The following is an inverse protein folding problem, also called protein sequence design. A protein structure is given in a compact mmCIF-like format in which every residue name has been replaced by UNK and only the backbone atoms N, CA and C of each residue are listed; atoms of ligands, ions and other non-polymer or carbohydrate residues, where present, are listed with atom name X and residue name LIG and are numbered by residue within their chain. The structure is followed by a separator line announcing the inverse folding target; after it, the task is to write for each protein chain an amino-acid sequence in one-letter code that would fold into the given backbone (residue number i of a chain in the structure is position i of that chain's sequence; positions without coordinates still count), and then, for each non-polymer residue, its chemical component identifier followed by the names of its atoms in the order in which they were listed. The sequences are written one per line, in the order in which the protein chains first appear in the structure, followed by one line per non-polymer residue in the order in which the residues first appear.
data_IF_562175861097
#
_entry.id   IF_562175861097
#
_cell.length_a   1.000
_cell.length_b   1.000
_cell.length_c   1.000
_cell.angle_alpha   90.00
_cell.angle_beta   90.00
_cell.angle_gamma   90.00
#
_symmetry.space_group_name_H-M   'P 1'
#
loop_
_entity.id
_entity.type
_entity.pdbx_description
1 polymer ?
#
# COMPACT_ATOMS: atom_id res chain seq x y z
N UNK A 1 -1.36 13.08 1.73
CA UNK A 1 -1.30 11.72 1.25
C UNK A 1 -2.44 11.64 0.24
N UNK A 2 -2.10 11.36 -1.15
CA UNK A 2 -3.52 10.96 -2.05
C UNK A 2 -3.63 9.47 -2.19
N UNK A 3 -4.69 9.01 -1.56
CA UNK A 3 -4.46 7.52 -1.18
C UNK A 3 -4.89 6.63 -2.55
N UNK A 4 -5.63 7.38 -3.59
CA UNK A 4 -6.06 6.89 -5.11
C UNK A 4 -4.73 6.64 -5.52
N UNK A 5 -3.75 7.43 -5.43
CA UNK A 5 -2.44 7.32 -6.29
C UNK A 5 -1.72 6.11 -5.74
N UNK A 6 -1.73 5.99 -4.09
CA UNK A 6 -0.90 5.20 -3.42
C UNK A 6 -1.57 3.65 -3.42
N UNK A 7 -2.74 3.70 -3.52
CA UNK A 7 -3.65 2.75 -3.62
C UNK A 7 -3.23 2.11 -5.33
N UNK A 8 -2.88 2.76 -5.87
CA UNK A 8 -2.85 2.64 -7.53
C UNK A 8 -1.59 1.95 -7.76
N UNK A 9 -0.70 2.18 -7.05
CA UNK A 9 0.48 1.86 -7.31
C UNK A 9 0.93 0.66 -6.55
N UNK A 10 0.54 0.78 -5.51
CA UNK A 10 0.41 -0.96 -4.71
C UNK A 10 -0.11 -2.04 -5.21
N UNK A 11 -1.95 -1.49 -6.12
CA UNK A 11 -2.35 -2.68 -7.04
C UNK A 11 -1.26 -2.97 -8.48
N UNK A 12 -0.58 -2.20 -8.89
CA UNK A 12 0.79 -2.59 -9.55
C UNK A 12 1.89 -3.54 -9.28
N UNK A 13 2.53 -3.02 -8.07
CA UNK A 13 3.24 -3.77 -7.73
C UNK A 13 3.02 -5.45 -7.62
N UNK A 14 1.42 -5.58 -6.91
CA UNK A 14 1.02 -6.84 -6.76
C UNK A 14 0.82 -7.39 -8.02
N UNK A 15 0.27 -6.90 -8.94
CA UNK A 15 -0.24 -7.18 -10.27
C UNK A 15 1.53 -7.75 -11.22
N UNK A 16 2.53 -6.92 -10.93
CA UNK A 16 3.43 -7.12 -11.65
C UNK A 16 4.34 -8.16 -10.90
N UNK A 17 4.20 -8.81 -9.71
CA UNK A 17 4.62 -9.60 -8.78
C UNK A 17 4.10 -11.13 -9.24
N UNK A 18 2.58 -10.80 -9.59
CA UNK A 18 1.68 -11.85 -10.20
C UNK A 18 1.73 -12.61 -11.53
N UNK A 19 3.16 -11.67 -12.53
CA UNK A 19 3.28 -11.73 -13.67
C UNK A 19 2.52 -11.29 -14.60
N UNK A 20 1.10 -10.62 -14.55
CA UNK A 20 0.06 -10.20 -15.01
C UNK A 20 0.27 -9.19 -15.59
N UNK A 21 -0.05 -8.83 -16.81
CA UNK A 21 -0.23 -7.55 -17.19
C UNK A 21 -1.80 -6.88 -16.92
N UNK A 22 -2.41 -5.47 -17.23
CA UNK A 22 -3.24 -4.73 -17.03
C UNK A 22 -4.63 -5.28 -17.62
N UNK A 23 -4.30 -5.79 -19.07
CA UNK A 23 -5.24 -6.68 -19.78
C UNK A 23 -5.92 -8.15 -18.69
N UNK A 24 -4.68 -8.61 -18.75
CA UNK A 24 -4.79 -10.01 -18.15
C UNK A 24 -5.84 -9.71 -16.72
N UNK A 25 -5.41 -8.98 -15.77
CA UNK A 25 -5.93 -8.28 -14.63
C UNK A 25 -7.37 -8.17 -14.90
N UNK A 26 -7.71 -7.14 -15.72
CA UNK A 26 -8.97 -6.87 -15.96
C UNK A 26 -9.56 -8.08 -16.50
N UNK A 27 -8.99 -8.61 -17.33
CA UNK A 27 -9.97 -10.24 -17.35
C UNK A 27 -10.46 -11.14 -16.17
N UNK A 28 -9.49 -11.17 -15.21
CA UNK A 28 -9.47 -12.16 -14.73
C UNK A 28 -10.66 -11.49 -13.24
N UNK A 29 -10.90 -10.37 -13.39
CA UNK A 29 -12.21 -9.60 -12.45
C UNK A 29 -12.83 -8.94 -12.93
N UNK A 30 -13.16 -9.47 -14.62
CA UNK A 30 -14.42 -8.73 -15.20
C UNK A 30 -14.84 -7.55 -15.24
N UNK A 31 -13.57 -6.90 -15.95
CA UNK A 31 -13.51 -5.60 -15.94
C UNK A 31 -12.76 -5.22 -17.37
N UNK A 32 -13.39 -4.05 -17.76
CA UNK A 32 -12.25 -2.98 -19.11
C UNK A 32 -10.66 -3.02 -18.29
N UNK A 33 -10.07 -3.13 -19.20
CA UNK A 33 -8.59 -2.98 -18.88
C UNK A 33 -8.32 -1.41 -18.75
N UNK A 34 -9.38 -0.37 -19.55
CA UNK A 34 -9.03 0.53 -18.77
C UNK A 34 -8.88 1.42 -17.69
N UNK A 35 -10.20 0.12 -17.04
CA UNK A 35 -10.44 0.78 -15.33
C UNK A 35 -9.58 0.50 -14.39
N UNK A 36 -9.02 -0.86 -15.18
CA UNK A 36 -7.76 -0.68 -14.28
C UNK A 36 -6.40 -0.16 -14.86
N UNK A 37 -6.35 0.34 -16.05
CA UNK A 37 -5.60 1.73 -15.90
C UNK A 37 -5.52 3.00 -15.14
N UNK A 38 -6.86 3.24 -15.09
CA UNK A 38 -7.27 4.13 -14.51
C UNK A 38 -7.39 4.15 -12.44
N UNK A 39 -7.02 2.34 -12.21
CA UNK A 39 -6.97 2.49 -11.29
C UNK A 39 -5.95 3.11 -10.76
N UNK A 40 -4.69 1.61 -11.28
CA UNK A 40 -3.47 2.29 -11.36
C UNK A 40 -2.54 3.63 -11.14
N UNK A 41 -3.11 4.44 -11.85
CA UNK A 41 -2.61 5.73 -12.06
C UNK A 41 -2.94 6.97 -11.24
N UNK A 42 -4.11 6.33 -10.14
CA UNK A 42 -4.81 6.84 -9.29
C UNK A 42 -6.02 8.04 -10.00
N UNK A 43 -6.42 7.94 -10.85
CA UNK A 43 -7.81 8.51 -11.38
C UNK A 43 -9.25 7.79 -10.78
N UNK A 44 -9.50 6.78 -10.86
CA UNK A 44 -10.23 5.92 -10.27
C UNK A 44 -9.67 5.11 -9.00
N UNK A 45 -11.27 4.79 -8.22
CA UNK A 45 -10.87 4.00 -6.95
C UNK A 45 -11.46 2.56 -7.23
N UNK A 46 -11.55 1.36 -6.86
CA UNK A 46 -12.53 0.20 -6.89
C UNK A 46 -13.61 0.27 -6.36
N UNK A 47 -14.64 -0.30 -6.36
CA UNK A 47 -15.35 -0.42 -5.27
C UNK A 47 -15.61 -1.64 -4.77
N UNK A 48 -16.18 -1.67 -3.55
CA UNK A 48 -16.02 -2.66 -2.66
C UNK A 48 -15.93 -4.04 -2.70
N UNK A 49 -16.58 -4.24 -4.19
CA UNK A 49 -16.69 -5.55 -4.36
C UNK A 49 -15.61 -5.62 -5.69
N UNK A 50 -15.37 -5.00 -6.65
CA UNK A 50 -14.32 -4.98 -7.03
C UNK A 50 -12.88 -5.32 -6.60
N UNK A 51 -12.55 -4.72 -5.42
CA UNK A 51 -11.52 -4.40 -3.98
C UNK A 51 -11.29 -5.63 -3.41
N UNK A 52 -12.57 -6.94 -3.66
CA UNK A 52 -12.96 -8.34 -2.85
C UNK A 52 -12.01 -8.99 -4.21
N UNK A 53 -12.45 -8.83 -5.26
CA UNK A 53 -12.30 -9.42 -6.21
C UNK A 53 -10.73 -9.24 -6.67
N UNK A 54 -9.93 -8.27 -6.51
CA UNK A 54 -9.01 -8.09 -6.76
C UNK A 54 -7.91 -8.89 -5.71
N UNK A 55 -8.55 -8.79 -4.34
CA UNK A 55 -7.10 -9.28 -3.57
C UNK A 55 -7.34 -10.67 -3.94
N UNK A 56 -9.23 -10.99 -4.47
CA UNK A 56 -8.49 -12.55 -4.36
C UNK A 56 -8.26 -13.44 -5.77
N UNK A 57 -7.98 -12.72 -6.66
CA UNK A 57 -7.21 -13.05 -8.12
C UNK A 57 -5.81 -12.93 -7.46
N UNK A 58 -5.70 -12.06 -7.30
CA UNK A 58 -3.83 -11.62 -6.09
C UNK A 58 -3.43 -12.55 -5.21
N UNK A 59 -4.70 -13.13 -4.90
CA UNK A 59 -4.01 -13.73 -3.34
C UNK A 59 -3.25 -13.45 -2.35
N UNK A 60 -3.98 -12.24 -2.10
CA UNK A 60 -3.70 -11.24 -0.90
C UNK A 60 -4.84 -11.01 0.04
N UNK A 61 -4.71 -10.24 0.83
CA UNK A 61 -5.49 -9.73 1.86
C UNK A 61 -6.32 -8.39 1.28
N UNK A 62 -7.59 -7.31 1.51
CA UNK A 62 -7.36 -6.11 0.87
C UNK A 62 -6.85 -5.58 1.97
N UNK A 63 -6.19 -5.25 2.83
CA UNK A 63 -5.47 -4.46 4.08
C UNK A 63 -4.10 -4.23 3.48
N UNK A 64 -3.60 -5.45 2.63
CA UNK A 64 -2.61 -5.81 2.07
C UNK A 64 -1.90 -4.09 0.74
N UNK A 65 -3.51 -4.14 0.23
CA UNK A 65 -2.72 -3.13 -0.83
C UNK A 65 -3.14 -1.56 -0.11
N UNK A 66 -3.18 -1.67 1.34
CA UNK A 66 -3.39 -0.08 1.83
C UNK A 66 -2.40 -0.04 2.62
N UNK A 67 -1.23 -0.85 2.60
CA UNK A 67 0.51 -0.80 2.86
C UNK A 67 0.99 0.38 2.47
N UNK A 68 1.17 1.32 2.56
CA UNK A 68 2.01 2.30 2.00
C UNK A 68 3.65 2.97 2.41
N UNK A 69 4.11 1.83 3.50
CA UNK A 69 5.45 2.55 4.10
C UNK A 69 6.41 2.30 2.91
N UNK A 70 6.86 1.44 2.37
CA UNK A 70 7.62 1.78 0.87
C UNK A 70 7.49 2.87 -0.02
N UNK A 71 6.22 3.08 -0.25
CA UNK A 71 6.18 4.15 -1.34
C UNK A 71 5.84 5.82 -0.94
N UNK A 72 6.20 6.17 0.70
CA UNK A 72 6.44 7.11 1.02
C UNK A 72 7.99 7.88 1.23
N UNK A 73 7.66 9.19 1.10
CA UNK A 73 9.16 9.16 1.05
C UNK A 73 10.28 9.65 2.50
N UNK A 74 11.41 10.16 2.56
CA UNK A 74 11.89 9.92 3.64
C UNK A 74 11.42 10.94 4.58
N UNK A 75 11.07 11.93 4.18
CA UNK A 75 10.57 13.24 4.85
C UNK A 75 9.12 12.46 5.72
N UNK A 76 8.51 12.16 4.34
CA UNK A 76 7.34 11.58 5.46
C UNK A 76 7.07 10.40 5.83
N UNK A 77 8.01 10.01 6.43
CA UNK A 77 8.51 8.42 7.14
C UNK A 77 8.78 9.25 8.76
N UNK A 78 9.95 10.08 8.47
CA UNK A 78 10.10 11.38 9.58
C UNK A 78 8.91 11.56 10.00
N UNK A 79 8.17 12.36 9.72
CA UNK A 79 7.35 13.13 9.86
C UNK A 79 5.95 12.07 10.97
N UNK A 80 5.85 10.73 10.32
CA UNK A 80 4.79 10.00 10.84
C UNK A 80 5.60 9.01 12.00
N UNK A 81 7.25 8.88 12.34
CA UNK A 81 7.58 8.31 13.01
C UNK A 81 7.16 9.56 14.41
N UNK A 82 7.89 11.00 14.22
CA UNK A 82 7.84 11.95 15.10
C UNK A 82 6.82 11.49 16.01
N UNK A 83 5.41 11.82 15.00
CA UNK A 83 3.53 11.92 15.77
C UNK A 83 3.81 10.54 16.33
N UNK A 84 4.07 8.97 15.91
CA UNK A 84 4.15 8.12 16.69
C UNK A 84 4.44 8.11 18.47
N UNK A 85 6.33 9.07 18.18
CA UNK A 85 6.84 8.96 19.33
C UNK A 85 5.81 9.98 20.17
N UNK A 86 5.48 10.84 20.07
CA UNK A 86 4.31 11.61 21.13
C UNK A 86 3.73 11.51 21.73
N UNK A 87 2.85 9.94 21.22
CA UNK A 87 2.13 9.09 21.89
C UNK A 87 2.27 8.14 23.17
N UNK A 88 3.78 7.96 22.83
CA UNK A 88 4.38 6.87 24.10
C UNK A 88 4.72 7.20 24.95
N UNK A 89 4.47 6.15 25.83
CA UNK A 89 4.65 6.13 27.26
C UNK A 89 6.17 6.14 27.40
N UNK A 90 6.87 6.73 28.74
CA UNK A 90 8.27 7.09 28.97
C UNK A 90 8.66 5.13 28.23
N UNK A 91 8.43 4.37 29.22
CA UNK A 91 8.92 2.84 29.30
C UNK A 91 8.38 2.55 27.58
N UNK A 92 7.57 2.71 26.61
CA UNK A 92 7.72 2.50 25.48
C UNK A 92 8.73 3.56 24.49
N UNK A 93 9.00 4.64 25.01
CA UNK A 93 10.12 5.34 24.66
C UNK A 93 11.39 4.94 25.17
N UNK A 94 11.63 4.18 25.82
CA UNK A 94 12.56 3.47 26.20
C UNK A 94 12.95 1.76 25.23
N UNK A 95 11.76 1.10 24.98
CA UNK A 95 11.94 0.57 24.45
C UNK A 95 12.25 0.39 22.88
N UNK A 96 11.41 2.21 22.36
CA UNK A 96 12.16 2.48 21.17
C UNK A 96 13.01 2.26 21.09
N UNK A 97 14.06 3.54 21.60
CA UNK A 97 15.06 3.97 21.90
C UNK A 97 16.35 2.82 21.82
N UNK A 98 16.14 1.63 22.79
CA UNK A 98 16.96 0.43 21.93
C UNK A 98 16.68 -0.21 20.66
N UNK A 99 15.62 -0.11 20.48
CA UNK A 99 15.14 -0.96 19.19
C UNK A 99 16.01 -0.17 17.58
N UNK A 100 15.88 1.15 17.71
CA UNK A 100 16.77 2.01 16.90
C UNK A 100 17.91 1.82 16.98
N UNK A 101 18.36 2.05 18.20
CA UNK A 101 19.90 2.25 18.15
C UNK A 101 20.45 0.25 17.34
N UNK A 102 19.71 -0.33 17.57
CA UNK A 102 20.03 -1.69 16.75
C UNK A 102 20.64 -1.47 15.48
N UNK A 103 19.88 -0.16 14.62
CA UNK A 103 19.92 0.14 13.30
C UNK A 103 21.25 1.22 12.95
N UNK A 104 21.48 1.43 13.97
CA UNK A 104 22.99 2.40 13.76
C UNK A 104 24.21 1.69 14.45
N UNK A 105 24.26 0.50 15.08
CA UNK A 105 25.31 -0.08 15.26
C UNK A 105 25.74 -1.29 14.04
#
# INVERSE_FOLDING_TARGET
MNIKVLFGSRLKEFRQKAGLTQAELAELVNVDNKHISCIESGKNFPSADLLYRLSSVLNIEPKDLFEFYHLQNTSDLKKSITNMLEKLSTEELSLTHKYIRTFLL
#
